data_IF_166540132105
#
_entry.id   IF_166540132105
#
_cell.length_a   1.000
_cell.length_b   1.000
_cell.length_c   1.000
_cell.angle_alpha   90.00
_cell.angle_beta   90.00
_cell.angle_gamma   90.00
#
_symmetry.space_group_name_H-M   'P 1'
#
loop_
_entity.id
_entity.type
_entity.pdbx_description
1 polymer ?
#
# COMPACT_ATOMS: atom_id res chain seq x y z
N UNK A 1 -11.27 43.84 51.24
CA UNK A 1 -12.30 43.07 51.32
C UNK A 1 -12.30 42.19 50.47
N UNK A 2 -11.70 41.02 50.73
CA UNK A 2 -11.18 40.19 48.98
C UNK A 2 -12.26 38.83 49.52
N UNK A 3 -13.27 39.13 48.53
CA UNK A 3 -14.01 38.32 47.92
C UNK A 3 -13.37 36.70 48.10
N UNK A 4 -13.33 35.79 48.78
CA UNK A 4 -12.91 34.09 48.24
C UNK A 4 -14.15 34.03 47.59
N UNK A 5 -14.11 33.29 46.29
CA UNK A 5 -15.24 32.72 45.35
C UNK A 5 -14.22 31.59 45.33
N UNK A 6 -15.42 30.53 45.72
CA UNK A 6 -14.74 29.29 46.23
C UNK A 6 -15.54 28.33 44.48
N UNK A 7 -14.30 27.79 44.14
CA UNK A 7 -15.11 27.40 42.59
C UNK A 7 -15.32 26.22 43.09
N UNK A 8 -16.39 25.57 42.68
CA UNK A 8 -17.38 24.70 42.54
C UNK A 8 -16.85 24.01 41.29
N UNK A 9 -15.66 23.37 41.54
CA UNK A 9 -15.60 22.54 40.02
C UNK A 9 -16.32 21.03 40.70
N UNK A 10 -17.31 20.77 39.85
CA UNK A 10 -17.63 19.45 40.20
C UNK A 10 -16.89 18.77 39.51
N UNK A 11 -16.11 18.02 39.69
CA UNK A 11 -15.22 17.11 38.33
C UNK A 11 -16.33 16.29 37.96
N UNK A 12 -16.28 15.85 36.60
CA UNK A 12 -17.09 15.10 35.87
C UNK A 12 -16.92 13.56 36.21
N UNK A 13 -18.04 13.30 36.35
CA UNK A 13 -18.43 11.48 36.48
C UNK A 13 -17.91 11.08 35.22
N UNK A 14 -16.41 10.57 34.98
CA UNK A 14 -15.97 9.57 33.87
C UNK A 14 -16.61 8.14 34.08
N UNK A 15 -17.66 8.01 32.66
CA UNK A 15 -18.01 6.50 32.79
C UNK A 15 -17.50 5.74 31.70
N UNK A 16 -17.22 4.69 31.67
CA UNK A 16 -16.77 3.84 30.41
C UNK A 16 -17.46 2.88 30.04
N UNK A 17 -18.38 3.37 29.31
CA UNK A 17 -19.33 2.14 29.17
C UNK A 17 -19.15 1.92 27.41
N UNK A 18 -20.04 0.40 27.33
CA UNK A 18 -20.12 -0.04 25.98
C UNK A 18 -20.80 1.09 25.13
N UNK A 19 -20.55 1.51 23.73
CA UNK A 19 -21.85 2.13 23.26
C UNK A 19 -23.35 1.27 22.79
N UNK A 20 -24.59 1.54 23.59
CA UNK A 20 -25.28 0.90 22.88
C UNK A 20 -25.11 0.43 21.29
N UNK A 21 -25.94 -0.48 20.70
CA UNK A 21 -25.99 -1.28 19.77
C UNK A 21 -26.47 -0.67 18.23
N UNK A 22 -26.97 0.96 19.10
CA UNK A 22 -28.67 1.34 18.21
C UNK A 22 -28.29 2.97 17.95
N UNK A 23 -26.80 3.15 19.10
CA UNK A 23 -26.44 4.34 18.83
C UNK A 23 -25.71 5.10 17.94
N UNK A 24 -26.37 5.62 17.03
CA UNK A 24 -25.35 6.82 15.81
C UNK A 24 -24.25 7.81 16.60
N UNK A 25 -23.10 7.43 15.78
CA UNK A 25 -21.76 7.96 16.22
C UNK A 25 -22.29 9.44 15.21
N UNK A 26 -21.67 10.84 15.90
CA UNK A 26 -21.68 12.17 15.35
C UNK A 26 -20.57 12.21 14.64
N UNK A 27 -21.05 12.12 13.23
CA UNK A 27 -19.64 11.97 12.07
C UNK A 27 -18.14 13.09 11.96
N UNK A 28 -18.12 13.85 13.38
CA UNK A 28 -16.86 14.78 13.31
C UNK A 28 -15.79 14.31 14.27
N UNK A 29 -15.12 13.62 13.94
CA UNK A 29 -14.33 12.97 12.69
C UNK A 29 -14.67 11.87 13.53
N UNK A 30 -15.31 10.97 13.36
CA UNK A 30 -14.87 9.09 13.44
C UNK A 30 -14.77 8.97 12.07
N UNK A 31 -13.36 8.76 12.19
CA UNK A 31 -12.54 8.69 10.69
C UNK A 31 -12.68 7.45 10.78
N UNK A 32 -13.12 6.34 9.75
CA UNK A 32 -13.35 5.40 9.08
C UNK A 32 -11.55 4.68 9.24
N UNK A 33 -10.95 3.82 9.99
CA UNK A 33 -10.19 3.22 10.54
C UNK A 33 -9.60 2.17 9.24
N UNK A 34 -10.67 2.06 8.40
CA UNK A 34 -10.29 1.07 7.39
C UNK A 34 -9.78 1.94 5.72
N UNK A 35 -9.92 3.17 6.17
CA UNK A 35 -9.66 4.06 4.88
C UNK A 35 -7.69 4.16 4.88
N UNK A 36 -7.50 4.79 5.75
CA UNK A 36 -6.03 4.61 6.29
C UNK A 36 -5.26 3.30 5.97
N UNK A 37 -5.64 2.56 6.49
CA UNK A 37 -5.40 0.93 5.88
C UNK A 37 -5.12 0.36 5.04
N UNK A 38 -6.28 1.06 3.79
CA UNK A 38 -6.45 0.65 2.29
C UNK A 38 -4.83 1.54 1.66
N UNK A 39 -5.27 2.91 2.44
CA UNK A 39 -3.93 3.88 1.55
C UNK A 39 -2.60 3.59 1.96
N UNK A 40 -2.55 2.94 3.12
CA UNK A 40 -0.81 2.37 3.37
C UNK A 40 -0.96 0.94 2.76
N UNK A 41 -1.42 -0.05 2.21
CA UNK A 41 -1.40 -1.25 1.36
C UNK A 41 -1.09 -0.90 0.18
N UNK A 42 -1.56 0.56 -0.50
CA UNK A 42 -1.40 0.26 -1.95
C UNK A 42 -0.16 0.78 -2.11
N UNK A 43 0.41 2.00 -1.00
CA UNK A 43 1.50 2.41 -0.93
C UNK A 43 2.19 1.36 -0.69
N UNK A 44 2.67 0.38 0.13
CA UNK A 44 3.29 -0.31 0.69
C UNK A 44 3.89 -1.23 -0.59
N UNK A 45 2.41 -1.40 -1.41
CA UNK A 45 2.51 -2.31 -3.01
C UNK A 45 3.76 -1.60 -4.19
N UNK A 46 3.71 -0.15 -4.15
CA UNK A 46 4.31 0.19 -5.05
C UNK A 46 5.52 0.07 -4.68
N UNK A 47 5.75 0.66 -3.00
CA UNK A 47 7.28 0.75 -2.85
C UNK A 47 8.04 -0.43 -2.56
N UNK A 48 7.55 -1.69 -2.21
CA UNK A 48 8.03 -2.86 -2.13
C UNK A 48 8.43 -3.39 -3.86
N UNK A 49 8.13 -2.64 -4.90
CA UNK A 49 8.43 -3.04 -6.17
C UNK A 49 9.13 -1.64 -6.61
N UNK A 50 9.55 -0.70 -6.05
CA UNK A 50 10.67 0.15 -6.56
C UNK A 50 10.18 1.09 -7.05
N UNK A 51 8.79 1.55 -7.27
CA UNK A 51 7.74 2.13 -7.88
C UNK A 51 7.86 3.89 -7.41
N UNK A 52 8.19 3.71 -5.85
CA UNK A 52 8.36 4.90 -5.76
C UNK A 52 9.58 5.79 -5.60
N UNK A 53 9.77 7.03 -6.47
CA UNK A 53 11.36 7.56 -6.46
C UNK A 53 11.36 8.60 -5.48
N UNK A 54 12.19 9.28 -5.60
CA UNK A 54 12.37 10.45 -4.79
C UNK A 54 11.48 11.45 -4.98
N UNK A 55 11.22 11.53 -6.35
CA UNK A 55 10.59 12.73 -6.92
C UNK A 55 9.09 12.00 -7.21
N UNK A 56 8.70 10.87 -7.17
CA UNK A 56 7.15 10.77 -6.75
C UNK A 56 6.60 11.43 -5.25
N UNK A 57 5.14 11.72 -5.34
CA UNK A 57 4.69 12.21 -3.97
C UNK A 57 3.39 11.32 -4.24
N UNK A 58 3.48 10.38 -3.03
CA UNK A 58 2.18 9.87 -2.44
C UNK A 58 1.76 10.35 -1.21
N UNK A 59 0.16 10.88 -1.56
CA UNK A 59 0.20 11.41 0.09
C UNK A 59 -1.24 10.60 0.43
N UNK A 60 -2.27 10.22 1.65
CA UNK A 60 -3.14 9.80 2.13
C UNK A 60 -3.65 11.22 2.99
N UNK A 61 -4.64 11.35 3.23
CA UNK A 61 -5.55 12.79 3.89
C UNK A 61 -4.71 13.71 3.84
N UNK A 62 -4.15 14.77 2.84
CA UNK A 62 -3.06 15.25 2.39
C UNK A 62 -3.75 16.30 1.50
N UNK A 63 -3.59 17.64 1.89
CA UNK A 63 -3.88 18.78 0.67
C UNK A 63 -3.42 19.61 -0.13
N UNK A 64 -4.30 18.95 -1.45
CA UNK A 64 -4.26 19.15 -2.45
C UNK A 64 -4.47 20.98 -2.85
N UNK A 65 -4.10 21.74 -3.38
CA UNK A 65 -4.06 23.20 -3.16
C UNK A 65 -4.49 24.14 -4.40
N UNK A 66 -5.20 24.57 -4.47
CA UNK A 66 -5.66 25.69 -5.62
C UNK A 66 -6.19 26.91 -5.62
N UNK A 67 -5.74 27.98 -5.87
CA UNK A 67 -6.10 28.74 -5.76
C UNK A 67 -7.49 29.69 -7.16
N UNK A 68 -8.89 29.57 -6.92
CA UNK A 68 -9.70 29.99 -7.87
C UNK A 68 -10.66 31.29 -7.07
N UNK A 69 -10.69 31.83 -8.32
CA UNK A 69 -11.13 33.40 -7.74
C UNK A 69 -10.44 33.89 -7.02
N UNK A 70 -9.38 34.78 -6.70
CA UNK A 70 -8.47 34.55 -5.73
C UNK A 70 -8.87 34.11 -4.08
N UNK A 71 -9.82 32.88 -4.19
CA UNK A 71 -9.89 32.24 -3.07
C UNK A 71 -9.11 30.72 -3.21
N UNK A 72 -8.33 30.27 -1.13
CA UNK A 72 -7.89 29.09 -1.95
C UNK A 72 -8.61 28.35 -1.17
N UNK A 73 -8.59 27.04 -2.45
CA UNK A 73 -9.68 25.60 -2.22
C UNK A 73 -8.64 24.68 -2.10
N UNK A 74 -9.02 23.99 -1.22
CA UNK A 74 -8.34 22.92 -0.59
C UNK A 74 -9.29 21.40 -0.34
N UNK A 75 -8.43 20.29 -0.92
CA UNK A 75 -9.01 19.24 -0.98
C UNK A 75 -8.41 18.26 -0.21
N UNK A 76 -8.59 17.29 0.32
CA UNK A 76 -7.88 16.16 1.01
C UNK A 76 -8.10 14.81 0.52
N UNK A 77 -7.68 13.72 -0.82
CA UNK A 77 -8.31 13.06 -1.25
C UNK A 77 -7.71 11.75 0.11
N UNK A 78 -8.39 10.77 0.32
CA UNK A 78 -7.75 9.34 1.15
C UNK A 78 -6.66 8.69 0.32
N UNK A 79 -6.67 9.09 -0.92
CA UNK A 79 -4.71 8.60 -1.87
C UNK A 79 -4.86 9.11 -3.14
N UNK A 80 -3.48 9.69 -3.12
CA UNK A 80 -3.29 10.79 -4.39
C UNK A 80 -1.95 10.30 -5.18
N UNK A 81 -1.43 10.08 -6.49
CA UNK A 81 -0.74 10.20 -7.39
C UNK A 81 0.16 11.24 -7.63
N UNK A 82 1.75 11.76 -7.87
CA UNK A 82 2.07 12.87 -8.40
C UNK A 82 2.93 12.14 -9.40
N UNK A 83 3.47 11.60 -10.16
CA UNK A 83 4.91 11.53 -11.21
C UNK A 83 5.78 11.96 -10.31
N UNK A 84 5.79 13.01 -10.31
CA UNK A 84 7.37 14.35 -10.69
C UNK A 84 6.77 15.60 -9.32
N UNK A 85 7.23 15.70 -8.49
CA UNK A 85 7.74 16.78 -7.45
C UNK A 85 8.80 17.43 -7.42
N UNK A 86 9.22 18.92 -7.46
CA UNK A 86 10.16 19.68 -7.05
C UNK A 86 10.98 19.04 -5.57
N UNK A 87 11.87 18.66 -5.45
CA UNK A 87 12.37 18.80 -3.93
C UNK A 87 12.43 20.14 -2.94
N UNK A 88 11.43 19.45 -1.97
CA UNK A 88 11.60 20.78 -0.56
C UNK A 88 13.56 20.62 -0.26
N UNK A 89 13.17 21.66 0.23
CA UNK A 89 14.89 22.20 0.59
C UNK A 89 14.80 21.19 2.64
N UNK A 90 16.17 21.03 2.53
CA UNK A 90 16.82 20.48 3.65
C UNK A 90 15.97 21.11 4.84
N UNK A 91 15.35 19.92 5.83
CA UNK A 91 14.43 20.06 7.07
C UNK A 91 12.90 21.17 7.11
N UNK A 92 12.31 21.03 5.52
CA UNK A 92 11.16 21.76 5.43
C UNK A 92 10.36 20.39 5.07
N UNK A 93 9.39 20.37 5.88
CA UNK A 93 8.08 19.33 5.55
C UNK A 93 7.32 19.81 4.75
N UNK A 94 6.75 19.04 3.82
CA UNK A 94 5.83 19.76 3.10
C UNK A 94 4.45 19.38 3.49
N UNK A 95 3.39 20.80 3.71
CA UNK A 95 2.57 19.95 4.51
C UNK A 95 1.44 20.43 3.29
N UNK A 96 1.01 20.78 1.73
CA UNK A 96 0.10 20.59 0.96
C UNK A 96 0.67 20.49 -0.22
N UNK A 97 0.10 20.67 -1.33
CA UNK A 97 0.54 20.37 -2.49
C UNK A 97 -0.26 21.45 -3.62
N UNK A 98 0.72 22.05 -4.60
CA UNK A 98 0.20 22.93 -5.29
C UNK A 98 0.85 22.75 -6.66
N UNK A 99 -0.45 21.95 -7.33
CA UNK A 99 0.26 21.29 -8.76
C UNK A 99 0.65 22.34 -9.66
N UNK A 100 1.39 22.75 -10.61
CA UNK A 100 1.97 23.07 -11.47
C UNK A 100 3.10 23.94 -11.11
N UNK A 101 3.20 24.69 -9.33
CA UNK A 101 4.10 25.12 -8.64
C UNK A 101 5.09 24.63 -8.57
N UNK A 102 4.50 23.25 -7.35
CA UNK A 102 5.30 22.56 -6.89
C UNK A 102 5.95 21.40 -7.57
N UNK A 103 5.76 21.30 -8.81
CA UNK A 103 5.82 19.74 -9.75
C UNK A 103 4.41 19.31 -10.80
N UNK A 104 4.65 18.54 -10.96
CA UNK A 104 3.76 17.98 -12.01
C UNK A 104 2.43 17.94 -11.80
N UNK A 105 1.12 18.13 -12.03
CA UNK A 105 -0.29 17.66 -12.37
C UNK A 105 -0.66 16.21 -10.83
N UNK A 106 -1.45 16.39 -10.59
CA UNK A 106 -2.34 14.88 -9.82
C UNK A 106 -2.72 14.28 -10.88
N UNK A 107 -1.80 13.18 -10.90
CA UNK A 107 -2.30 11.89 -11.75
C UNK A 107 -3.37 10.81 -11.39
N UNK A 108 -3.23 10.59 -10.44
CA UNK A 108 -4.19 9.80 -9.67
C UNK A 108 -5.24 10.48 -8.73
N UNK A 109 -6.17 10.17 -7.90
CA UNK A 109 -6.58 10.67 -7.02
C UNK A 109 -8.22 9.22 -6.88
N UNK A 110 -8.10 8.41 -6.06
CA UNK A 110 -9.00 7.95 -4.63
C UNK A 110 -9.65 8.64 -3.69
N UNK A 111 -10.86 8.12 -3.63
CA UNK A 111 -11.76 8.56 -2.53
C UNK A 111 -12.52 7.11 -2.00
N UNK A 112 -12.46 6.93 -0.83
CA UNK A 112 -12.89 5.56 -0.13
C UNK A 112 -13.94 6.13 0.44
N UNK A 113 -15.42 5.79 0.05
CA UNK A 113 -16.63 5.82 0.22
C UNK A 113 -16.88 5.67 1.86
N UNK A 114 -17.71 6.74 2.31
CA UNK A 114 -18.08 6.21 4.05
C UNK A 114 -19.55 5.70 3.84
N UNK A 115 -20.28 5.11 5.17
CA UNK A 115 -21.53 5.08 5.18
C UNK A 115 -22.94 5.99 5.08
N UNK A 116 -22.59 7.31 4.83
CA UNK A 116 -22.91 8.39 5.01
C UNK A 116 -23.09 8.12 3.03
N UNK A 117 -24.58 8.09 2.92
CA UNK A 117 -24.98 8.86 1.75
C UNK A 117 -24.92 10.11 1.36
N UNK A 118 -24.23 10.45 0.19
CA UNK A 118 -25.22 11.63 -0.38
C UNK A 118 -23.93 13.06 -0.43
N UNK A 119 -22.80 12.77 0.10
CA UNK A 119 -21.94 14.26 0.96
C UNK A 119 -21.15 14.20 -0.37
N UNK A 120 -20.19 13.06 -0.36
CA UNK A 120 -18.68 12.89 -0.63
C UNK A 120 -18.18 12.89 -2.13
N UNK A 121 -19.35 12.75 -2.76
CA UNK A 121 -19.02 13.17 -4.11
C UNK A 121 -19.88 13.89 -5.06
N UNK A 122 -20.08 15.33 -5.07
CA UNK A 122 -20.48 16.60 -4.89
C UNK A 122 -20.09 16.91 -6.06
N UNK A 123 -21.27 16.76 -6.83
CA UNK A 123 -20.98 17.66 -8.55
C UNK A 123 -20.81 19.21 -8.23
N UNK A 124 -20.89 19.85 -7.26
CA UNK A 124 -21.09 21.53 -6.84
C UNK A 124 -20.21 22.21 -7.45
N UNK A 125 -20.42 22.96 -8.89
CA UNK A 125 -19.58 23.94 -9.35
C UNK A 125 -19.52 25.20 -8.72
N UNK A 126 -20.18 25.56 -7.50
CA UNK A 126 -19.93 26.88 -6.94
C UNK A 126 -19.68 26.55 -5.38
N UNK A 127 -18.70 27.50 -4.79
CA UNK A 127 -18.38 27.47 -3.47
C UNK A 127 -19.06 26.76 -2.60
N UNK A 128 -18.86 25.91 -1.72
CA UNK A 128 -17.81 25.35 -1.47
C UNK A 128 -17.74 24.60 -2.59
N UNK A 129 -16.81 23.88 -3.69
CA UNK A 129 -16.52 23.29 -4.76
C UNK A 129 -17.15 21.61 -4.11
N UNK A 130 -17.81 20.97 -4.91
CA UNK A 130 -17.41 19.32 -4.64
C UNK A 130 -16.43 18.80 -5.21
N UNK A 131 -16.27 17.30 -4.64
CA UNK A 131 -14.83 16.70 -4.47
C UNK A 131 -14.62 16.68 -6.21
N UNK A 132 -15.82 15.47 -6.38
CA UNK A 132 -15.74 15.60 -8.59
C UNK A 132 -15.59 16.59 -9.36
N UNK A 133 -16.10 17.83 -9.02
CA UNK A 133 -15.70 18.87 -10.15
C UNK A 133 -14.56 19.53 -9.97
N UNK A 134 -13.83 19.47 -8.46
CA UNK A 134 -12.98 20.13 -7.88
C UNK A 134 -11.64 19.44 -9.13
N UNK A 135 -11.78 17.98 -8.91
CA UNK A 135 -10.91 17.05 -9.60
C UNK A 135 -10.93 17.46 -11.03
N UNK A 136 -12.41 17.17 -11.60
CA UNK A 136 -12.58 17.24 -13.17
C UNK A 136 -12.17 18.59 -13.70
N UNK A 137 -12.29 19.89 -13.14
CA UNK A 137 -12.17 20.95 -13.55
C UNK A 137 -11.42 22.28 -12.97
N UNK A 138 -10.99 21.55 -12.28
CA UNK A 138 -9.69 22.42 -11.49
C UNK A 138 -7.91 22.23 -11.35
N UNK A 139 -8.27 20.87 -10.97
CA UNK A 139 -6.86 20.09 -10.93
C UNK A 139 -7.22 19.03 -12.43
N UNK A 140 -8.37 19.26 -12.95
CA UNK A 140 -7.89 17.73 -13.99
C UNK A 140 -7.13 16.56 -14.23
N UNK A 141 -7.33 16.15 -13.21
CA UNK A 141 -6.57 15.08 -12.66
C UNK A 141 -7.18 13.75 -13.73
N UNK A 142 -5.85 12.90 -14.15
CA UNK A 142 -6.41 11.90 -15.34
C UNK A 142 -7.20 11.15 -15.05
N UNK A 143 -6.86 10.50 -14.18
CA UNK A 143 -7.57 9.10 -13.23
C UNK A 143 -8.28 9.22 -11.95
N UNK A 144 -9.43 9.98 -11.73
CA UNK A 144 -10.14 9.51 -10.37
C UNK A 144 -10.90 8.33 -9.98
N UNK A 145 -10.73 7.84 -8.64
CA UNK A 145 -11.33 6.13 -8.33
C UNK A 145 -12.38 6.24 -6.71
N UNK A 146 -13.44 5.30 -6.80
CA UNK A 146 -14.06 6.09 -5.99
C UNK A 146 -14.26 4.13 -5.26
N UNK A 147 -14.02 4.08 -4.14
CA UNK A 147 -14.36 2.32 -3.92
C UNK A 147 -14.78 2.44 -2.62
N UNK A 148 -16.05 1.79 -2.52
CA UNK A 148 -16.78 1.34 -1.48
C UNK A 148 -16.56 0.28 -0.91
N UNK A 149 -16.40 0.47 0.85
CA UNK A 149 -15.55 -0.76 0.95
C UNK A 149 -16.74 -1.89 1.88
N UNK A 150 -18.16 -1.02 2.13
CA UNK A 150 -19.34 -1.84 2.63
C UNK A 150 -19.79 -2.22 1.70
N UNK A 151 -20.22 -1.73 0.23
CA UNK A 151 -20.77 -2.51 -1.20
C UNK A 151 -19.04 -2.88 -1.85
N UNK A 152 -18.81 -3.95 -2.06
CA UNK A 152 -17.17 -3.96 -2.29
C UNK A 152 -17.16 -3.61 -4.09
N UNK A 153 -16.88 -2.04 -4.31
CA UNK A 153 -16.85 -1.69 -5.80
C UNK A 153 -16.06 -0.49 -5.93
N UNK A 154 -15.37 -0.83 -7.33
CA UNK A 154 -14.71 0.57 -7.24
C UNK A 154 -15.79 0.87 -9.05
N UNK A 155 -15.23 2.29 -9.01
CA UNK A 155 -15.38 2.94 -10.28
C UNK A 155 -14.55 3.63 -10.29
N UNK A 156 -14.31 3.58 -11.48
CA UNK A 156 -12.95 4.26 -12.27
C UNK A 156 -13.62 5.89 -13.23
N UNK A 157 -13.01 7.05 -13.59
CA UNK A 157 -13.04 7.77 -13.90
C UNK A 157 -12.18 8.77 -14.69
N UNK A 158 -12.15 8.35 -16.38
CA UNK A 158 -10.82 8.81 -16.92
C UNK A 158 -11.46 10.18 -17.44
N UNK A 159 -10.31 11.23 -17.26
CA UNK A 159 -10.97 12.25 -18.03
C UNK A 159 -10.62 12.40 -19.44
N UNK A 160 -11.20 12.69 -20.11
CA UNK A 160 -11.56 12.19 -21.79
C UNK A 160 -12.43 13.69 -22.23
N UNK A 161 -11.10 14.42 -22.97
CA UNK A 161 -11.72 15.63 -23.57
C UNK A 161 -12.50 17.07 -22.72
N UNK A 162 -11.67 17.31 -21.36
CA UNK A 162 -12.10 17.98 -20.23
C UNK A 162 -13.46 17.22 -19.41
N UNK A 163 -14.26 15.97 -19.71
CA UNK A 163 -15.31 15.33 -18.51
C UNK A 163 -14.77 13.93 -18.22
N UNK A 164 -15.33 14.12 -17.18
CA UNK A 164 -14.86 12.36 -16.72
C UNK A 164 -15.67 10.99 -17.35
N UNK A 165 -14.95 9.91 -17.83
CA UNK A 165 -15.90 9.00 -18.74
C UNK A 165 -15.39 7.50 -17.74
N UNK A 166 -16.79 7.40 -17.02
CA UNK A 166 -16.44 5.78 -16.32
C UNK A 166 -16.16 4.81 -17.33
N UNK A 167 -14.79 4.52 -16.77
CA UNK A 167 -14.21 2.87 -17.33
C UNK A 167 -15.41 1.76 -16.93
N UNK A 168 -14.84 0.53 -17.82
CA UNK A 168 -15.58 -0.97 -17.55
C UNK A 168 -14.17 -1.71 -17.06
N UNK A 169 -14.64 -2.62 -16.01
CA UNK A 169 -13.21 -3.45 -15.59
C UNK A 169 -12.81 -4.40 -16.77
N UNK A 170 -11.51 -4.90 -16.41
CA UNK A 170 -11.25 -6.37 -17.18
C UNK A 170 -12.10 -7.56 -16.90
N UNK A 171 -12.18 -8.30 -17.66
CA UNK A 171 -12.56 -9.84 -17.17
C UNK A 171 -12.68 -10.46 -15.68
N UNK A 172 -11.61 -10.04 -14.74
CA UNK A 172 -11.26 -10.49 -13.41
C UNK A 172 -12.04 -9.14 -12.48
N UNK A 173 -12.77 -8.27 -12.96
CA UNK A 173 -13.01 -7.04 -11.97
C UNK A 173 -11.92 -5.98 -11.77
N UNK A 174 -10.88 -5.77 -13.11
CA UNK A 174 -9.69 -5.07 -12.63
C UNK A 174 -10.18 -3.51 -13.54
N UNK A 175 -9.61 -2.33 -12.61
CA UNK A 175 -9.33 -1.58 -13.97
C UNK A 175 -7.95 -1.13 -14.06
N UNK A 176 -7.67 -0.40 -15.48
CA UNK A 176 -6.46 -0.02 -15.86
C UNK A 176 -6.26 1.22 -15.41
N UNK A 177 -4.99 1.50 -14.72
CA UNK A 177 -4.89 2.78 -14.49
C UNK A 177 -3.44 3.42 -15.11
N UNK A 178 -3.58 4.06 -16.01
CA UNK A 178 -2.39 4.00 -17.27
C UNK A 178 -1.18 5.04 -16.57
N UNK A 179 -1.51 5.67 -15.33
CA UNK A 179 -0.26 7.01 -14.92
C UNK A 179 0.56 5.69 -13.97
N UNK A 180 -0.06 4.58 -14.16
CA UNK A 180 0.62 3.49 -12.67
C UNK A 180 1.11 2.69 -13.78
N UNK A 181 0.61 2.34 -15.11
CA UNK A 181 0.66 1.06 -15.58
C UNK A 181 0.75 -0.26 -14.92
N UNK A 182 -0.67 -0.17 -14.11
CA UNK A 182 -1.18 -1.00 -13.33
C UNK A 182 -2.66 -0.98 -13.37
N UNK A 183 -2.87 -2.75 -12.83
CA UNK A 183 -4.52 -2.97 -12.75
C UNK A 183 -4.78 -2.59 -11.07
N UNK A 184 -5.80 -1.96 -11.49
CA UNK A 184 -6.36 -2.21 -9.30
C UNK A 184 -7.51 -2.81 -9.61
N UNK A 185 -7.49 -3.26 -8.29
CA UNK A 185 -8.74 -4.17 -8.13
C UNK A 185 -8.81 -4.79 -6.31
N UNK A 186 -10.07 -5.47 -6.62
CA UNK A 186 -10.64 -5.87 -5.37
C UNK A 186 -9.55 -7.02 -4.51
N UNK A 187 -9.14 -7.73 -3.87
CA UNK A 187 -9.01 -8.88 -3.43
C UNK A 187 -9.40 -8.65 -1.64
N UNK A 188 -10.45 -9.74 -1.44
CA UNK A 188 -10.57 -10.18 -0.02
C UNK A 188 -9.24 -11.23 0.38
N UNK A 189 -8.79 -10.59 1.83
CA UNK A 189 -7.58 -11.29 2.57
C UNK A 189 -7.47 -10.63 3.97
N UNK A 190 -6.37 -11.14 4.31
CA UNK A 190 -5.92 -10.41 5.62
C UNK A 190 -4.41 -9.59 5.60
N UNK A 191 -4.73 -8.70 6.26
CA UNK A 191 -3.37 -7.73 6.60
C UNK A 191 -3.75 -7.16 7.72
N UNK A 192 -2.39 -7.20 8.87
CA UNK A 192 -2.11 -6.78 10.03
C UNK A 192 -3.42 -6.79 10.95
N UNK A 193 -4.04 -8.26 10.67
CA UNK A 193 -4.69 -8.87 11.86
C UNK A 193 -6.17 -8.17 10.91
N UNK A 194 -6.22 -7.84 9.91
CA UNK A 194 -7.88 -7.37 9.61
C UNK A 194 -8.22 -8.15 8.42
N UNK A 195 -8.91 -8.63 8.47
CA UNK A 195 -9.56 -9.44 7.43
C UNK A 195 -10.85 -8.71 6.73
N UNK A 196 -10.56 -8.55 5.14
CA UNK A 196 -11.64 -7.27 4.45
C UNK A 196 -11.13 -7.30 3.10
N UNK A 197 -12.21 -6.89 2.47
CA UNK A 197 -11.79 -6.20 1.16
C UNK A 197 -10.47 -5.19 1.01
N UNK A 198 -9.48 -5.59 0.75
CA UNK A 198 -8.27 -4.54 0.25
C UNK A 198 -8.30 -4.36 -1.51
N UNK A 199 -7.95 -2.93 -1.87
CA UNK A 199 -7.40 -2.55 -2.94
C UNK A 199 -6.21 -2.86 -3.30
N UNK A 200 -5.70 -3.36 -4.27
CA UNK A 200 -4.54 -4.07 -4.69
C UNK A 200 -3.96 -4.13 -5.82
N UNK A 201 -2.63 -4.13 -6.17
CA UNK A 201 -2.11 -3.65 -7.60
C UNK A 201 -1.67 -4.97 -8.09
N UNK A 202 -1.98 -5.03 -9.62
CA UNK A 202 -1.81 -6.39 -10.69
C UNK A 202 -0.60 -5.59 -11.48
N UNK A 203 0.43 -6.28 -12.37
CA UNK A 203 1.57 -6.11 -13.01
C UNK A 203 0.08 -6.39 -14.34
N UNK A 204 0.98 -6.29 -15.96
CA UNK A 204 0.32 -6.29 -17.12
C UNK A 204 0.46 -7.81 -17.71
N UNK A 205 1.12 -8.92 -16.91
CA UNK A 205 0.97 -10.10 -16.74
C UNK A 205 0.48 -10.65 -15.91
N UNK A 206 -0.67 -9.86 -14.68
CA UNK A 206 -1.84 -10.22 -14.11
C UNK A 206 -1.01 -10.78 -13.13
N UNK A 207 0.49 -10.68 -12.91
CA UNK A 207 0.86 -11.18 -11.59
C UNK A 207 0.59 -9.73 -9.88
N UNK A 208 -0.07 -10.36 -8.90
CA UNK A 208 0.05 -9.16 -7.83
C UNK A 208 0.96 -8.70 -7.33
N UNK A 209 0.86 -7.38 -7.11
CA UNK A 209 2.18 -6.50 -6.17
C UNK A 209 2.58 -7.12 -4.65
N UNK A 210 2.70 -7.60 -4.50
CA UNK A 210 3.26 -8.09 -2.82
C UNK A 210 3.24 -7.09 -2.22
N UNK A 211 3.15 -7.10 -0.95
CA UNK A 211 3.45 -6.27 0.36
C UNK A 211 4.86 -6.32 0.60
N UNK A 212 5.64 -5.88 1.42
CA UNK A 212 6.85 -5.63 1.57
C UNK A 212 6.73 -7.06 2.64
N UNK A 213 5.75 -7.35 3.94
CA UNK A 213 5.81 -8.15 4.29
C UNK A 213 5.76 -9.47 3.66
N UNK A 214 4.66 -9.94 2.69
CA UNK A 214 4.55 -10.97 1.64
C UNK A 214 5.99 -11.53 0.64
N UNK A 215 6.34 -10.26 0.55
CA UNK A 215 7.90 -10.42 -0.37
C UNK A 215 8.74 -10.85 0.75
N UNK A 216 8.62 -10.50 1.87
CA UNK A 216 10.22 -10.90 2.94
C UNK A 216 9.49 -12.39 3.46
N UNK A 217 8.40 -12.68 3.51
CA UNK A 217 8.02 -13.98 3.60
C UNK A 217 8.68 -14.82 2.41
N UNK A 218 8.35 -14.60 1.05
CA UNK A 218 8.75 -15.11 -0.37
C UNK A 218 10.26 -15.32 0.09
N UNK A 219 11.19 -14.37 0.50
CA UNK A 219 12.79 -14.77 0.78
C UNK A 219 12.59 -15.32 1.61
N UNK A 220 12.50 -15.23 2.53
CA UNK A 220 12.61 -16.32 4.10
C UNK A 220 12.61 -17.66 3.13
N UNK A 221 11.58 -17.94 2.49
CA UNK A 221 10.86 -19.50 1.84
C UNK A 221 12.16 -19.83 1.04
N UNK A 222 12.67 -19.06 0.47
CA UNK A 222 13.30 -19.46 -0.81
C UNK A 222 14.56 -19.46 0.10
N UNK A 223 15.49 -18.41 0.87
CA UNK A 223 16.09 -18.73 1.59
C UNK A 223 16.54 -20.40 2.39
N UNK A 224 15.63 -20.36 2.89
CA UNK A 224 15.19 -21.89 3.94
C UNK A 224 15.65 -22.87 2.94
N UNK A 225 14.72 -22.83 1.85
CA UNK A 225 15.15 -24.01 0.54
C UNK A 225 16.29 -24.17 -0.08
N UNK A 226 17.31 -22.71 -0.03
CA UNK A 226 18.45 -23.06 -0.35
C UNK A 226 19.36 -23.92 0.13
N UNK A 227 19.43 -23.07 2.15
CA UNK A 227 19.61 -23.88 3.00
C UNK A 227 19.67 -25.22 3.07
N UNK A 228 18.65 -25.73 2.79
CA UNK A 228 17.85 -26.96 3.42
C UNK A 228 18.98 -27.95 1.69
N UNK A 229 18.84 -27.51 0.70
CA UNK A 229 19.31 -27.93 -0.52
C UNK A 229 21.28 -27.83 0.04
N UNK A 230 21.86 -26.90 0.47
CA UNK A 230 23.17 -26.85 0.80
C UNK A 230 23.80 -28.19 1.65
N UNK A 231 22.78 -28.09 2.71
CA UNK A 231 22.78 -28.76 3.61
C UNK A 231 22.78 -30.34 3.32
N UNK A 232 22.12 -30.46 2.40
CA UNK A 232 21.82 -31.88 1.81
C UNK A 232 23.08 -31.96 0.96
N UNK A 233 23.75 -31.39 -0.21
CA UNK A 233 24.71 -31.59 -1.04
C UNK A 233 25.59 -31.74 0.28
N UNK A 234 25.91 -30.83 0.99
CA UNK A 234 27.10 -31.27 1.97
C UNK A 234 27.57 -32.62 3.24
N UNK A 235 26.37 -33.28 3.14
CA UNK A 235 26.03 -34.61 4.16
C UNK A 235 26.15 -35.14 3.21
N UNK A 236 25.73 -35.46 1.56
CA UNK A 236 26.18 -35.76 0.60
C UNK A 236 27.69 -36.05 -0.21
N UNK A 237 28.33 -34.92 -0.19
CA UNK A 237 29.96 -34.47 -0.27
C UNK A 237 30.72 -35.56 0.86
N UNK A 238 30.26 -35.37 2.42
CA UNK A 238 30.58 -35.98 3.32
C UNK A 238 30.59 -37.13 3.49
N UNK A 239 29.70 -37.81 2.66
CA UNK A 239 29.11 -39.68 3.12
C UNK A 239 30.31 -39.99 1.57
N UNK A 240 30.17 -38.99 0.63
CA UNK A 240 31.35 -39.12 -0.82
C UNK A 240 33.04 -39.29 -0.15
N UNK A 241 33.31 -38.08 0.15
CA UNK A 241 34.59 -38.28 1.13
C UNK A 241 34.60 -39.41 2.02
N UNK A 242 34.09 -40.03 3.01
CA UNK A 242 34.14 -40.95 3.87
C UNK A 242 34.39 -41.82 3.16
N UNK A 243 33.59 -42.63 2.11
CA UNK A 243 33.53 -43.65 1.43
C UNK A 243 35.01 -43.92 0.76
N UNK A 244 35.05 -42.76 0.15
CA UNK A 244 36.54 -42.45 -0.58
C UNK A 244 37.97 -43.20 0.10
N UNK A 245 37.42 -42.43 1.56
CA UNK A 245 38.57 -42.38 2.68
C UNK A 245 38.73 -44.03 2.99
N UNK A 246 37.68 -44.54 3.13
CA UNK A 246 37.40 -46.25 3.71
C UNK A 246 38.52 -46.96 2.33
N UNK A 247 37.86 -46.55 1.16
CA UNK A 247 38.44 -47.56 -0.36
C UNK A 247 39.45 -47.31 0.06
N UNK A 248 40.30 -45.99 -0.03
CA UNK A 248 41.69 -46.49 0.08
C UNK A 248 42.07 -46.83 0.90
N UNK A 249 42.06 -46.53 2.36
CA UNK A 249 42.42 -47.50 3.17
C UNK A 249 42.29 -49.39 2.94
N UNK A 250 41.34 -49.92 2.47
CA UNK A 250 41.10 -51.15 2.02
C UNK A 250 42.04 -51.29 0.85
N UNK A 251 42.38 -50.69 0.38
CA UNK A 251 43.26 -50.88 -0.99
C UNK A 251 44.60 -50.59 -0.28
N UNK A 252 44.89 -49.79 0.45
CA UNK A 252 46.38 -50.02 1.15
C UNK A 252 46.42 -50.94 2.33
N UNK A 253 45.75 -51.82 2.83
CA UNK A 253 45.78 -52.86 4.03
C UNK A 253 46.00 -54.07 2.39
N UNK A 254 45.33 -54.58 1.67
CA UNK A 254 45.08 -55.54 0.59
C UNK A 254 46.50 -55.34 0.09
N UNK A 255 47.07 -53.93 -0.42
CA UNK A 255 48.60 -54.00 -1.17
C UNK A 255 49.62 -54.45 -0.25
N UNK A 256 49.49 -53.78 1.27
CA UNK A 256 50.57 -54.46 1.79
C UNK A 256 50.42 -56.25 2.41
N UNK A 257 48.86 -56.81 2.43
CA UNK A 257 49.10 -58.46 2.58
C UNK A 257 49.23 -59.04 1.01
N UNK A 258 49.38 -58.71 0.28
CA UNK A 258 50.00 -58.97 -1.64
C UNK A 258 51.09 -58.77 -1.34
N UNK A 259 51.69 -58.35 -0.53
CA UNK A 259 53.29 -57.54 -0.61
C UNK A 259 53.75 -58.56 0.35
N UNK A 260 53.52 -59.11 1.85
CA UNK A 260 53.58 -60.11 2.53
C UNK A 260 53.94 -61.61 2.24
N UNK A 261 52.60 -61.69 0.64
CA UNK A 261 52.58 -62.74 0.18
C UNK A 261 53.27 -63.65 -0.88
N UNK A 262 54.60 -62.19 -1.22
CA UNK A 262 55.34 -62.27 -2.27
C UNK A 262 54.90 -62.37 -3.35
N UNK A 263 53.49 -61.85 -3.43
CA UNK A 263 52.82 -61.78 -5.09
C UNK A 263 53.14 -60.09 -5.23
N UNK A 264 54.33 -59.82 -6.59
CA UNK A 264 54.36 -58.30 -6.67
C UNK A 264 53.99 -58.47 -8.05
N UNK A 265 53.05 -57.11 -7.67
CA UNK A 265 51.79 -56.65 -9.18
C UNK A 265 52.98 -56.31 -10.02
#
# INVERSE_FOLDING_TARGET
MVLQVNPIQKEPIVTWEALPADFILPDDPVENIQQPAIAAALTDALGSTGRIQPQVLIGSNFGLVATVNKKIVVKAPDWFYVPQVQSVGTNVVRRSYTPNLEGAAVAVVMEFLSDTEGGELSVRSTPPYGKLYYYEKILQVPTYVTYDPYEPSIELRCLQNGQYTLQQADANGRYWISELELFLGIWQGERLCQTMNWLRWWDTEGNLLLWSSEQAQQERQRAEQERQRAEQERQRAEQESQRAQQERQRADILAAKLRELGIDA
#
